data_IF_083696492823
#
_entry.id   IF_083696492823
#
_cell.length_a   1.000
_cell.length_b   1.000
_cell.length_c   1.000
_cell.angle_alpha   90.00
_cell.angle_beta   90.00
_cell.angle_gamma   90.00
#
_symmetry.space_group_name_H-M   'P 1'
#
loop_
_entity.id
_entity.type
_entity.pdbx_description
1 polymer ?
#
# COMPACT_ATOMS: atom_id res chain seq x y z
N UNK A 1 -4.33 4.14 -4.19
CA UNK A 1 -3.70 4.69 -3.14
C UNK A 1 -2.13 4.15 -3.32
N UNK A 2 -1.30 4.82 -3.50
CA UNK A 2 0.28 3.99 -3.59
C UNK A 2 0.93 4.24 -2.20
N UNK A 3 2.24 3.53 -2.23
CA UNK A 3 2.81 3.60 -1.46
C UNK A 3 3.37 4.42 -0.16
N UNK A 4 3.47 5.37 -0.78
CA UNK A 4 4.09 7.10 -0.85
C UNK A 4 3.12 7.93 0.19
N UNK A 5 1.57 7.82 -0.34
CA UNK A 5 0.52 8.52 0.26
C UNK A 5 0.32 7.31 1.23
N UNK A 6 0.53 6.28 1.52
CA UNK A 6 0.42 5.69 2.87
C UNK A 6 1.62 5.88 4.10
N UNK A 7 2.29 6.09 3.75
CA UNK A 7 3.19 6.65 4.80
C UNK A 7 3.31 7.44 4.94
N UNK A 8 3.01 8.61 4.37
CA UNK A 8 2.56 10.14 4.89
C UNK A 8 1.21 9.78 5.28
N UNK A 9 -0.03 9.34 5.53
CA UNK A 9 -1.12 9.43 6.34
C UNK A 9 -0.55 8.54 7.84
N UNK A 10 0.02 7.62 7.36
CA UNK A 10 0.77 7.01 8.64
C UNK A 10 1.62 7.64 9.70
N UNK A 11 2.33 8.31 8.93
CA UNK A 11 3.16 9.11 9.86
C UNK A 11 2.28 10.57 10.44
N UNK A 12 1.01 10.62 9.68
CA UNK A 12 -0.15 11.75 10.47
C UNK A 12 -0.79 11.20 11.85
N UNK A 13 -0.26 9.84 11.43
CA UNK A 13 -1.19 9.57 13.14
C UNK A 13 -2.34 8.65 12.27
N UNK A 14 -2.73 8.68 10.90
CA UNK A 14 -3.79 7.60 10.33
C UNK A 14 -3.42 6.47 11.25
N UNK A 15 -4.63 5.43 11.56
CA UNK A 15 -4.21 3.78 11.40
C UNK A 15 -5.03 3.29 10.78
N UNK A 16 -6.20 3.90 10.58
CA UNK A 16 -7.63 3.34 9.64
C UNK A 16 -7.47 3.30 8.10
N UNK A 17 -6.97 2.12 7.72
CA UNK A 17 -6.40 2.13 5.82
C UNK A 17 -7.69 1.03 5.74
N UNK A 18 -8.94 1.20 6.70
CA UNK A 18 -9.86 -0.52 5.72
C UNK A 18 -10.24 -0.07 4.44
N UNK A 19 -10.84 -0.76 3.54
CA UNK A 19 -10.86 -0.47 2.45
C UNK A 19 -10.64 -0.27 1.30
N UNK A 20 -9.38 0.23 1.32
CA UNK A 20 -8.38 0.84 0.74
C UNK A 20 -7.88 -0.04 -0.59
N UNK A 21 -7.92 0.71 -1.88
CA UNK A 21 -6.96 -0.05 -2.82
C UNK A 21 -5.41 0.59 -2.82
N UNK A 22 -4.37 -0.76 -2.42
CA UNK A 22 -3.55 -0.19 -2.20
C UNK A 22 -2.63 -1.16 -3.53
N UNK A 23 -1.63 -0.51 -4.30
CA UNK A 23 -0.63 -0.75 -5.18
C UNK A 23 0.44 -0.64 -4.82
N UNK A 24 0.88 -2.41 -4.38
CA UNK A 24 2.11 -2.72 -3.58
C UNK A 24 3.12 -2.04 -3.97
N UNK A 25 3.79 -1.34 -4.71
CA UNK A 25 5.36 -1.26 -5.27
C UNK A 25 6.54 -0.57 -4.13
N UNK A 26 6.01 -0.15 -2.85
CA UNK A 26 7.05 0.09 -2.01
C UNK A 26 7.07 -0.42 -0.11
N UNK A 27 5.86 -1.05 -0.17
CA UNK A 27 5.87 -1.87 1.43
C UNK A 27 6.45 -2.58 1.98
N UNK A 28 7.62 -2.87 1.44
CA UNK A 28 8.58 -3.88 1.72
C UNK A 28 9.46 -3.52 2.95
N UNK A 29 9.35 -3.74 3.73
CA UNK A 29 10.45 -3.52 5.16
C UNK A 29 9.72 -1.99 6.01
N UNK A 30 8.45 -1.82 5.78
CA UNK A 30 7.55 -0.44 6.24
C UNK A 30 7.57 -1.11 7.86
N UNK A 31 7.47 -0.26 8.92
CA UNK A 31 7.10 -0.79 10.39
C UNK A 31 5.50 -0.27 10.24
N UNK A 32 4.66 -0.87 9.97
CA UNK A 32 2.96 -0.66 10.00
C UNK A 32 2.36 -0.76 11.06
N UNK A 33 3.23 -1.01 12.62
CA UNK A 33 2.37 -2.17 13.90
C UNK A 33 1.10 -0.66 13.84
N UNK A 34 0.02 -1.25 14.22
CA UNK A 34 -1.50 -1.06 14.78
C UNK A 34 -2.12 -0.28 13.64
N UNK A 35 -1.71 -0.34 12.12
CA UNK A 35 -2.43 -0.21 11.15
C UNK A 35 -3.73 -1.10 10.71
N UNK A 36 -4.76 -0.59 10.75
CA UNK A 36 -5.83 -1.36 10.37
C UNK A 36 -6.12 -1.91 8.36
N UNK A 37 -6.21 -2.69 8.23
CA UNK A 37 -6.18 -2.69 6.35
C UNK A 37 -6.92 -3.73 6.15
N UNK A 38 -8.05 -3.85 7.36
CA UNK A 38 -9.72 -4.47 6.96
C UNK A 38 -10.06 -4.34 5.79
N UNK A 39 -10.54 -5.26 4.74
CA UNK A 39 -11.32 -5.16 3.59
C UNK A 39 -10.14 -4.59 2.39
N UNK A 40 -9.30 -4.19 2.84
CA UNK A 40 -8.21 -3.45 1.78
C UNK A 40 -7.71 -4.19 0.78
N UNK A 41 -7.94 -3.46 -0.62
CA UNK A 41 -7.22 -4.90 -1.52
C UNK A 41 -5.77 -4.31 -2.11
N UNK A 42 -5.25 -5.38 -1.89
CA UNK A 42 -4.04 -5.70 -2.38
C UNK A 42 -3.69 -6.06 -3.56
N UNK A 43 -3.47 -4.90 -4.55
CA UNK A 43 -3.19 -5.44 -6.10
C UNK A 43 -1.64 -5.08 -6.44
N UNK A 44 -0.91 -6.72 -6.36
CA UNK A 44 0.59 -6.61 -6.60
C UNK A 44 0.79 -6.09 -8.20
N UNK A 45 1.07 -4.70 -7.96
CA UNK A 45 1.41 -4.26 -10.29
C UNK A 45 2.73 -5.37 -9.91
N UNK A 46 2.77 -6.49 -10.43
CA UNK A 46 3.59 -7.11 -10.92
C UNK A 46 4.17 -6.34 -12.34
N UNK A 47 5.40 -5.28 -11.99
CA UNK A 47 5.98 -4.73 -12.99
C UNK A 47 7.24 -5.85 -13.31
N UNK A 48 6.74 -6.78 -13.91
CA UNK A 48 7.45 -7.92 -14.74
C UNK A 48 7.15 -8.54 -15.47
N UNK A 49 7.39 -7.61 -16.76
CA UNK A 49 6.18 -7.73 -18.37
C UNK A 49 6.20 -6.78 -18.45
N UNK A 50 6.89 -5.72 -18.54
CA UNK A 50 7.42 -4.85 -19.79
C UNK A 50 7.51 -5.80 -20.97
N UNK A 51 7.02 -6.34 -22.00
CA UNK A 51 6.96 -6.98 -23.38
C UNK A 51 5.62 -5.96 -24.44
N UNK A 52 6.12 -4.90 -24.42
CA UNK A 52 5.53 -4.07 -25.71
C UNK A 52 5.55 -5.14 -26.64
N UNK A 53 4.61 -5.61 -27.40
CA UNK A 53 5.40 -6.70 -28.70
C UNK A 53 5.01 -5.35 -29.65
#
# INVERSE_FOLDING_TARGET
MDAEELLKRYADGERDFSGIKLTRSKLRGANLKGINLSHATLTEVKLQGASAT
#
